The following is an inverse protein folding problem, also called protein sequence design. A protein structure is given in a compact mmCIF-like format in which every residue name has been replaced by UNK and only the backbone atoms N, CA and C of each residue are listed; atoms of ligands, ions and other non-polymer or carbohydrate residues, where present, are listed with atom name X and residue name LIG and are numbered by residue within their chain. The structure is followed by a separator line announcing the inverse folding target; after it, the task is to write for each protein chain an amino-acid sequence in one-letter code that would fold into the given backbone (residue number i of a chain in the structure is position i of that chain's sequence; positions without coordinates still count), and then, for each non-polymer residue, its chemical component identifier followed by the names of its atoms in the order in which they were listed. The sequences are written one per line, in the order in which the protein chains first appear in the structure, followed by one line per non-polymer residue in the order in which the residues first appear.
data_IF_175492981667
#
_entry.id   IF_175492981667
#
_cell.length_a   1.000
_cell.length_b   1.000
_cell.length_c   1.000
_cell.angle_alpha   90.00
_cell.angle_beta   90.00
_cell.angle_gamma   90.00
#
_symmetry.space_group_name_H-M   'P 1'
#
loop_
_entity.id
_entity.type
_entity.pdbx_description
1 polymer ?
#
# COMPACT_ATOMS: atom_id res chain seq x y z
N UNK A 1 -1.10 5.33 28.08
CA UNK A 1 -0.22 6.62 27.94
C UNK A 1 -0.29 6.55 26.59
N UNK A 2 -0.60 7.49 25.30
CA UNK A 2 0.21 7.70 24.11
C UNK A 2 1.64 8.28 24.03
N UNK A 3 1.99 7.26 23.75
CA UNK A 3 3.40 7.56 23.15
C UNK A 3 4.06 8.55 22.10
N UNK A 4 2.76 8.93 21.44
CA UNK A 4 2.42 9.75 20.56
C UNK A 4 2.47 11.18 20.65
N UNK A 5 2.25 12.07 22.23
CA UNK A 5 2.26 13.06 22.95
C UNK A 5 3.30 14.19 22.12
N UNK A 6 4.54 13.33 22.57
CA UNK A 6 5.61 14.48 21.80
C UNK A 6 5.85 14.90 20.34
N UNK A 7 5.38 14.11 19.77
CA UNK A 7 5.27 14.71 18.17
C UNK A 7 3.87 15.66 18.32
N UNK A 8 3.47 15.60 18.66
CA UNK A 8 1.72 16.40 18.38
C UNK A 8 1.41 17.47 19.73
N UNK A 9 2.68 17.53 20.15
CA UNK A 9 2.60 18.93 21.21
C UNK A 9 2.22 20.35 20.70
N UNK A 10 1.40 20.91 21.28
CA UNK A 10 1.01 22.37 20.73
C UNK A 10 2.45 23.19 19.93
N UNK A 11 3.49 23.12 20.88
CA UNK A 11 4.17 23.79 20.64
C UNK A 11 5.64 23.05 19.23
N UNK A 12 5.30 22.09 19.03
CA UNK A 12 5.73 21.59 17.64
C UNK A 12 4.80 21.67 17.16
N UNK A 13 3.86 21.93 17.03
CA UNK A 13 2.87 22.08 16.10
C UNK A 13 3.10 23.36 15.47
N UNK A 14 2.75 24.33 16.89
CA UNK A 14 3.39 25.85 16.19
C UNK A 14 4.78 26.37 15.32
N UNK A 15 5.62 25.41 15.55
CA UNK A 15 7.18 25.59 15.05
C UNK A 15 7.19 25.28 13.32
N UNK A 16 6.23 23.99 13.35
CA UNK A 16 5.96 23.33 11.74
C UNK A 16 5.28 24.24 11.13
N UNK A 17 4.24 24.96 11.44
CA UNK A 17 3.68 25.98 10.58
C UNK A 17 3.48 27.59 10.98
N UNK A 18 5.26 27.63 11.11
CA UNK A 18 5.38 29.05 11.00
C UNK A 18 5.20 29.62 9.47
N UNK A 19 4.73 30.91 9.49
CA UNK A 19 4.17 31.53 8.22
C UNK A 19 5.82 32.16 7.68
N UNK A 20 6.52 32.06 8.43
CA UNK A 20 7.79 32.51 7.83
C UNK A 20 8.76 31.31 7.95
N UNK A 21 9.16 30.88 6.58
CA UNK A 21 10.25 29.93 5.77
C UNK A 21 11.12 29.81 6.34
N UNK A 22 12.11 30.43 7.17
CA UNK A 22 13.33 30.25 7.50
C UNK A 22 13.06 30.48 9.07
N UNK A 23 12.11 30.69 9.83
CA UNK A 23 11.78 29.90 11.04
C UNK A 23 11.04 28.61 11.01
N UNK A 24 10.41 28.14 10.18
CA UNK A 24 9.41 26.90 10.02
C UNK A 24 10.78 26.01 10.18
N UNK A 25 10.46 24.81 10.88
CA UNK A 25 11.61 23.42 11.16
C UNK A 25 11.04 22.14 10.30
N UNK A 26 11.28 21.33 10.18
CA UNK A 26 11.48 19.86 9.74
C UNK A 26 10.47 19.16 11.05
N UNK A 27 10.02 18.32 10.55
CA UNK A 27 9.40 17.25 11.84
C UNK A 27 10.75 17.01 12.45
N UNK A 28 10.53 16.59 13.90
CA UNK A 28 11.17 16.43 15.15
C UNK A 28 11.90 14.62 14.54
N UNK A 29 13.31 14.57 14.76
CA UNK A 29 13.86 13.30 14.58
C UNK A 29 13.12 11.95 15.05
N UNK A 30 12.64 12.40 16.02
CA UNK A 30 11.68 10.90 16.90
C UNK A 30 10.92 10.98 16.10
N UNK A 31 9.94 11.49 14.96
CA UNK A 31 8.96 10.64 14.16
C UNK A 31 9.59 10.06 13.32
N UNK A 32 11.16 9.75 12.67
CA UNK A 32 11.66 9.29 11.87
C UNK A 32 11.81 7.80 12.36
N UNK A 33 11.94 7.66 13.60
CA UNK A 33 12.70 6.56 14.25
C UNK A 33 11.65 5.57 15.39
N UNK A 34 10.42 6.58 15.18
CA UNK A 34 9.77 5.60 16.82
C UNK A 34 8.66 5.24 16.02
N UNK A 35 8.77 3.68 16.71
CA UNK A 35 7.95 2.83 16.12
C UNK A 35 6.56 2.89 16.10
N UNK A 36 6.05 3.40 17.37
CA UNK A 36 5.12 4.10 17.72
C UNK A 36 4.37 5.50 17.13
N UNK A 37 4.81 6.21 16.37
CA UNK A 37 4.52 7.01 15.32
C UNK A 37 4.38 6.46 13.99
N UNK A 38 5.12 5.46 13.64
CA UNK A 38 4.78 4.64 12.19
C UNK A 38 3.37 3.39 12.34
N UNK A 39 3.38 3.40 13.36
CA UNK A 39 2.01 2.42 14.28
C UNK A 39 0.80 3.33 13.28
N UNK A 40 1.00 4.33 13.90
CA UNK A 40 0.15 5.50 13.23
C UNK A 40 -0.51 6.11 12.40
N UNK A 41 0.87 6.15 11.60
CA UNK A 41 1.15 6.42 10.13
C UNK A 41 -0.09 5.29 9.26
N UNK A 42 0.28 4.16 9.71
CA UNK A 42 -0.36 3.25 9.14
C UNK A 42 -1.98 2.51 9.04
N UNK A 43 -2.14 3.09 10.35
CA UNK A 43 -3.61 3.43 10.76
C UNK A 43 -4.37 4.47 10.42
N UNK A 44 -3.81 5.76 10.26
CA UNK A 44 -4.34 7.21 9.99
C UNK A 44 -4.14 7.66 8.91
N UNK A 45 -3.01 7.15 8.41
CA UNK A 45 -2.63 8.47 7.48
C UNK A 45 -2.70 7.91 5.82
N UNK A 46 -1.71 6.55 5.89
CA UNK A 46 -1.82 5.77 5.00
C UNK A 46 -3.01 5.41 4.12
N UNK A 47 -3.75 5.00 5.31
CA UNK A 47 -5.11 4.25 4.60
C UNK A 47 -5.85 5.41 3.82
N UNK A 48 -5.59 6.57 4.54
CA UNK A 48 -6.63 7.61 3.41
C UNK A 48 -5.78 8.76 2.67
N UNK A 49 -4.53 8.51 2.53
CA UNK A 49 -4.03 8.96 1.46
C UNK A 49 -3.18 8.47 0.28
N UNK A 50 -3.36 9.41 -0.89
CA UNK A 50 -2.61 8.52 -2.44
C UNK A 50 -1.23 8.19 -1.96
N UNK A 51 -0.82 7.23 -2.13
CA UNK A 51 0.84 6.55 -1.93
C UNK A 51 0.87 5.60 -3.41
N UNK A 52 2.45 6.19 -4.07
CA UNK A 52 2.87 5.75 -5.30
C UNK A 52 3.59 4.42 -4.09
N UNK A 53 3.11 3.27 -5.12
CA UNK A 53 3.32 1.81 -4.67
C UNK A 53 4.17 1.36 -6.25
N UNK A 54 4.11 1.38 -7.17
CA UNK A 54 4.79 1.18 -7.98
C UNK A 54 5.16 1.77 -9.28
N UNK A 55 5.73 1.20 -10.00
CA UNK A 55 6.01 1.81 -11.28
C UNK A 55 5.61 0.85 -12.32
N UNK A 56 5.18 1.91 -13.15
CA UNK A 56 4.37 1.78 -14.86
C UNK A 56 5.06 0.24 -15.42
N UNK A 57 6.34 0.59 -15.08
CA UNK A 57 6.95 -0.98 -15.99
C UNK A 57 7.56 -1.77 -14.98
N UNK A 58 7.25 -1.79 -14.09
CA UNK A 58 6.84 -2.96 -13.41
C UNK A 58 5.60 -4.23 -14.23
N UNK A 59 5.11 -3.61 -14.68
CA UNK A 59 4.11 -4.41 -15.48
C UNK A 59 4.44 -3.83 -17.04
N UNK A 60 5.13 -4.15 -17.96
CA UNK A 60 4.92 -3.81 -18.95
C UNK A 60 4.39 -4.01 -20.14
N UNK A 61 3.54 -5.28 -19.90
CA UNK A 61 3.16 -5.83 -21.00
C UNK A 61 1.80 -6.43 -20.68
N UNK A 62 0.85 -6.61 -21.51
CA UNK A 62 -0.68 -7.17 -20.73
C UNK A 62 -0.44 -8.78 -20.70
N UNK A 63 -1.43 -8.79 -19.52
CA UNK A 63 -1.46 -10.01 -18.39
C UNK A 63 -0.07 -9.79 -17.67
N UNK A 64 0.76 -8.90 -17.51
CA UNK A 64 1.59 -8.80 -16.12
C UNK A 64 0.99 -8.88 -15.01
N UNK A 65 1.71 -9.15 -14.10
CA UNK A 65 1.25 -9.00 -12.59
C UNK A 65 2.21 -9.71 -11.78
N UNK A 66 2.38 -8.82 -10.44
CA UNK A 66 2.96 -8.38 -9.82
C UNK A 66 2.42 -8.69 -8.26
N UNK A 67 3.39 -9.83 -7.43
CA UNK A 67 2.45 -9.06 -6.09
C UNK A 67 3.28 -8.33 -5.22
N UNK A 68 2.79 -7.57 -4.74
CA UNK A 68 3.30 -6.38 -3.75
C UNK A 68 2.68 -6.65 -2.38
N UNK A 69 3.19 -5.99 -1.14
CA UNK A 69 2.97 -5.56 0.05
C UNK A 69 3.04 -4.75 0.24
N UNK A 70 1.59 -3.65 0.60
CA UNK A 70 1.78 -2.10 0.59
C UNK A 70 1.28 -2.35 1.86
N UNK A 71 1.82 -1.55 3.29
CA UNK A 71 1.29 -1.32 4.37
C UNK A 71 0.78 -2.87 4.96
N UNK A 72 1.08 -3.95 5.03
CA UNK A 72 1.04 -5.21 4.99
C UNK A 72 -0.47 -5.39 4.85
N UNK A 73 -0.85 -5.14 3.58
CA UNK A 73 -2.00 -5.51 2.90
C UNK A 73 -1.02 -5.91 1.65
N UNK A 74 -1.71 -7.29 1.43
CA UNK A 74 -0.98 -8.00 0.02
C UNK A 74 -1.69 -7.77 -0.82
N UNK A 75 -1.08 -6.95 -1.87
CA UNK A 75 -1.54 -6.58 -3.23
C UNK A 75 -1.44 -7.54 -4.94
N UNK A 76 -1.93 -6.72 -5.64
CA UNK A 76 -1.35 -7.87 -7.28
C UNK A 76 -1.42 -6.21 -7.93
N UNK A 77 -0.42 -5.90 -8.23
CA UNK A 77 -0.48 -4.68 -9.53
C UNK A 77 -0.59 -5.67 -10.94
N UNK A 78 -1.48 -5.37 -12.20
CA UNK A 78 -1.64 -6.01 -12.98
C UNK A 78 -2.17 -4.92 -14.13
N UNK A 79 -1.11 -5.44 -15.35
CA UNK A 79 -1.87 -4.87 -16.44
C UNK A 79 -3.33 -5.62 -17.77
N UNK A 80 -4.34 -5.16 -17.51
CA UNK A 80 -5.28 -6.01 -17.85
C UNK A 80 -4.90 -5.74 -20.00
N UNK A 81 -5.94 -6.47 -20.12
CA UNK A 81 -6.11 -6.58 -21.57
C UNK A 81 -6.60 -5.77 -22.28
N UNK A 82 -7.14 -4.55 -21.36
CA UNK A 82 -6.97 -3.12 -22.21
C UNK A 82 -5.92 -2.11 -21.95
N UNK A 83 -4.64 -2.66 -21.59
CA UNK A 83 -3.43 -2.13 -21.22
C UNK A 83 -3.59 -1.24 -19.83
N UNK A 84 -4.76 -1.38 -19.21
CA UNK A 84 -4.70 -0.24 -18.27
C UNK A 84 -3.49 -0.93 -16.90
N UNK A 85 -3.43 0.12 -16.00
CA UNK A 85 -2.90 -1.20 -15.09
C UNK A 85 -3.83 -0.80 -13.72
N UNK A 86 -3.99 -1.97 -12.89
CA UNK A 86 -5.19 -2.54 -12.05
C UNK A 86 -4.30 -2.65 -10.48
N UNK A 87 -4.90 -2.51 -9.58
CA UNK A 87 -4.40 -3.02 -8.43
C UNK A 87 -5.52 -3.72 -7.59
N UNK A 88 -5.42 -5.07 -7.46
CA UNK A 88 -6.01 -5.70 -6.49
C UNK A 88 -5.78 -6.38 -5.50
N UNK A 89 -6.11 -6.95 -4.30
CA UNK A 89 -6.19 -7.55 -3.48
C UNK A 89 -5.41 -8.98 -3.91
N UNK A 90 -4.68 -9.04 -3.21
CA UNK A 90 -4.10 -10.45 -3.18
C UNK A 90 -4.64 -11.68 -2.21
N UNK A 91 -5.97 -11.38 -1.96
CA UNK A 91 -6.37 -12.29 -1.06
C UNK A 91 -7.56 -13.18 -2.03
N UNK A 92 -7.89 -14.17 -1.68
CA UNK A 92 -8.67 -15.32 -2.18
C UNK A 92 -10.21 -14.99 -1.56
N UNK A 93 -10.93 -14.81 -2.40
CA UNK A 93 -12.08 -14.68 -1.30
C UNK A 93 -12.96 -15.94 -0.53
N UNK A 94 -12.46 -17.14 -1.06
CA UNK A 94 -12.83 -18.66 -0.47
C UNK A 94 -11.69 -18.96 0.77
N UNK A 95 -10.77 -18.91 0.51
CA UNK A 95 -9.86 -19.27 1.58
C UNK A 95 -8.81 -18.55 1.77
N UNK A 96 -9.06 -17.20 2.51
CA UNK A 96 -8.04 -16.14 2.55
C UNK A 96 -6.55 -16.39 2.22
N UNK A 97 -6.19 -17.29 1.05
CA UNK A 97 -4.76 -17.52 1.12
C UNK A 97 -4.50 -16.79 0.16
N UNK A 98 -3.15 -16.35 -0.19
CA UNK A 98 -2.73 -15.66 -1.15
C UNK A 98 -3.03 -16.36 -3.02
N UNK A 99 -3.22 -15.18 -3.77
CA UNK A 99 -3.83 -15.04 -5.42
C UNK A 99 -2.62 -15.60 -5.81
N UNK A 100 -1.77 -14.50 -5.63
CA UNK A 100 -0.01 -14.77 -6.34
C UNK A 100 0.45 -14.24 -5.42
N UNK A 101 1.97 -15.25 -5.31
CA UNK A 101 2.97 -15.22 -4.39
C UNK A 101 4.16 -14.89 -5.51
N UNK A 102 4.36 -15.41 -6.56
CA UNK A 102 5.23 -14.72 -7.66
C UNK A 102 4.81 -13.94 -9.22
N UNK A 103 5.81 -13.02 -9.56
CA UNK A 103 5.49 -12.15 -10.64
C UNK A 103 5.01 -13.39 -11.85
N UNK A 104 3.82 -12.96 -12.64
CA UNK A 104 3.73 -13.66 -14.03
C UNK A 104 3.45 -12.85 -15.05
N UNK A 105 3.70 -13.24 -16.24
CA UNK A 105 3.67 -13.27 -17.29
C UNK A 105 2.04 -13.41 -18.17
N UNK A 106 2.05 -12.94 -19.23
CA UNK A 106 1.21 -12.59 -19.92
C UNK A 106 0.10 -13.74 -19.22
N UNK A 107 -0.29 -13.34 -18.03
CA UNK A 107 -2.05 -13.87 -17.40
C UNK A 107 -2.96 -13.57 -18.65
N UNK A 108 -3.78 -14.83 -19.14
CA UNK A 108 -4.87 -14.27 -19.68
C UNK A 108 -6.00 -13.79 -18.80
N UNK A 109 -6.07 -14.74 -17.83
CA UNK A 109 -7.29 -14.86 -16.97
C UNK A 109 -6.48 -14.85 -15.42
N UNK A 110 -7.42 -13.77 -14.26
CA UNK A 110 -7.00 -14.25 -13.13
C UNK A 110 -8.15 -15.50 -12.61
N UNK A 111 -8.62 -15.67 -13.25
CA UNK A 111 -9.89 -16.71 -13.16
C UNK A 111 -9.16 -18.70 -13.02
N UNK A 112 -8.27 -18.46 -13.17
CA UNK A 112 -7.18 -19.33 -13.09
C UNK A 112 -6.58 -19.63 -11.40
N UNK A 113 -6.89 -18.55 -11.10
CA UNK A 113 -7.02 -18.61 -9.45
C UNK A 113 -8.25 -18.92 -8.90
N UNK A 114 -9.05 -18.67 -9.68
CA UNK A 114 -10.60 -19.35 -9.57
C UNK A 114 -10.95 -20.68 -10.12
N UNK A 115 -9.81 -20.81 -10.91
CA UNK A 115 -10.10 -22.73 -11.42
C UNK A 115 -9.47 -23.60 -10.62
N UNK A 116 -8.77 -23.28 -9.40
CA UNK A 116 -9.49 -24.50 -8.66
C UNK A 116 -10.58 -24.38 -8.19
N UNK A 117 -11.27 -26.01 -8.39
CA UNK A 117 -12.55 -25.89 -9.03
C UNK A 117 -13.41 -25.80 -7.32
N UNK A 118 -13.47 -25.12 -7.11
CA UNK A 118 -14.73 -24.97 -5.88
C UNK A 118 -15.60 -25.29 -6.58
N UNK A 119 -16.97 -26.88 -6.07
CA UNK A 119 -17.72 -27.04 -7.09
C UNK A 119 -18.47 -25.93 -6.73
N UNK A 120 -18.62 -25.10 -6.70
CA UNK A 120 -19.65 -23.99 -6.47
C UNK A 120 -19.67 -22.94 -7.57
N UNK A 121 -18.54 -22.30 -8.57
CA UNK A 121 -18.05 -22.01 -9.45
C UNK A 121 -18.42 -22.41 -10.51
N UNK A 122 -18.94 -23.85 -10.76
CA UNK A 122 -19.41 -24.25 -11.93
C UNK A 122 -20.70 -24.56 -12.76
#
# INVERSE_FOLDING_TARGET
MSKGGEVFQPETLRVLRDPILDKARGLPASVYTSQTFFELEHERLFPKTWMGIAFDSDVPNRGDAVPLTVQRLPLILVRDHDNNIRVLQNVCRHRATLVLDEPCEALTNFCLLYTSPSPRDS
#
